data_IF_572705232420
#
_entry.id   IF_572705232420
#
_cell.length_a   1.000
_cell.length_b   1.000
_cell.length_c   1.000
_cell.angle_alpha   90.00
_cell.angle_beta   90.00
_cell.angle_gamma   90.00
#
_symmetry.space_group_name_H-M   'P 1'
#
loop_
_entity.id
_entity.type
_entity.pdbx_description
1 polymer ?
#
# COMPACT_ATOMS: atom_id res chain seq x y z
N UNK A 1 13.18 -13.30 -2.32
CA UNK A 1 14.98 -12.82 -2.02
C UNK A 1 15.54 -13.24 -3.29
N UNK A 2 15.08 -14.46 -3.94
CA UNK A 2 15.82 -14.88 -5.25
C UNK A 2 16.00 -14.13 -6.55
N UNK A 3 15.29 -13.25 -6.32
CA UNK A 3 15.14 -12.18 -7.30
C UNK A 3 16.25 -10.76 -6.51
N UNK A 4 16.40 -10.52 -5.20
CA UNK A 4 17.51 -9.58 -4.84
C UNK A 4 18.97 -10.47 -4.94
N UNK A 5 19.28 -11.44 -4.82
CA UNK A 5 20.41 -12.20 -5.04
C UNK A 5 20.82 -11.84 -6.47
N UNK A 6 19.94 -12.41 -7.71
CA UNK A 6 20.20 -12.57 -9.17
C UNK A 6 20.74 -11.06 -9.18
N UNK A 7 20.09 -9.91 -9.00
CA UNK A 7 20.04 -8.54 -9.34
C UNK A 7 21.19 -8.08 -8.39
N UNK A 8 21.67 -8.28 -7.39
CA UNK A 8 23.19 -8.07 -6.66
C UNK A 8 24.18 -8.75 -7.27
N UNK A 9 23.98 -10.19 -7.67
CA UNK A 9 25.30 -10.71 -8.43
C UNK A 9 25.89 -10.20 -9.85
N UNK A 10 24.56 -8.98 -10.37
CA UNK A 10 25.03 -8.76 -11.56
C UNK A 10 25.18 -7.11 -11.57
N UNK A 11 25.17 -6.70 -10.29
CA UNK A 11 25.53 -5.33 -10.12
C UNK A 11 24.08 -4.34 -10.57
N UNK A 12 22.87 -5.40 -10.86
CA UNK A 12 21.77 -4.27 -11.27
C UNK A 12 21.34 -3.64 -9.86
N UNK A 13 21.01 -2.24 -10.31
CA UNK A 13 20.01 -1.67 -9.14
C UNK A 13 18.87 -1.34 -9.17
N UNK A 14 18.33 -1.86 -10.22
CA UNK A 14 16.59 -1.23 -10.51
C UNK A 14 16.50 -2.82 -11.94
N UNK A 15 15.12 -3.60 -11.58
CA UNK A 15 14.50 -4.34 -12.50
C UNK A 15 14.63 -3.53 -13.53
N UNK A 16 14.03 -2.39 -14.09
CA UNK A 16 14.07 -2.39 -15.77
C UNK A 16 15.88 -2.49 -16.28
N UNK A 17 16.57 -2.49 -15.58
CA UNK A 17 17.94 -3.31 -15.93
C UNK A 17 18.38 -4.47 -16.60
N UNK A 18 16.87 -5.29 -16.35
CA UNK A 18 17.59 -6.94 -16.45
C UNK A 18 16.38 -7.14 -17.14
N UNK A 19 16.49 -8.08 -18.09
CA UNK A 19 15.85 -9.22 -18.68
C UNK A 19 13.75 -9.30 -17.77
N UNK A 20 13.80 -9.23 -16.79
CA UNK A 20 12.47 -9.17 -16.01
C UNK A 20 11.81 -8.46 -16.42
N UNK A 21 10.79 -8.94 -16.85
CA UNK A 21 9.31 -8.23 -16.97
C UNK A 21 8.08 -7.91 -16.23
N UNK A 22 8.26 -9.26 -15.50
CA UNK A 22 7.05 -9.10 -14.41
C UNK A 22 7.14 -8.04 -13.55
N UNK A 23 5.99 -8.10 -13.10
CA UNK A 23 5.64 -6.46 -11.80
C UNK A 23 4.81 -6.81 -11.12
N UNK A 24 4.78 -6.98 -9.19
CA UNK A 24 4.09 -7.33 -8.57
C UNK A 24 2.94 -6.00 -8.24
N UNK A 25 1.94 -6.03 -8.15
CA UNK A 25 1.06 -4.96 -7.41
C UNK A 25 0.79 -5.31 -6.26
N UNK A 26 0.87 -4.74 -4.96
CA UNK A 26 0.39 -4.49 -4.02
C UNK A 26 -0.76 -3.48 -3.91
N UNK A 27 -1.87 -3.86 -3.74
CA UNK A 27 -2.91 -3.10 -3.27
C UNK A 27 -3.50 -2.83 -2.10
N UNK A 28 -3.50 -1.45 -1.34
CA UNK A 28 -4.54 -1.81 0.14
C UNK A 28 -5.38 -0.56 -0.52
N UNK A 29 -6.66 -1.08 -0.04
CA UNK A 29 -7.67 -0.09 -0.33
C UNK A 29 -8.59 0.24 0.49
N UNK A 30 -7.71 0.23 2.00
CA UNK A 30 -8.33 1.10 3.27
C UNK A 30 -6.88 0.37 4.24
N UNK A 31 -6.16 1.47 4.36
CA UNK A 31 -4.90 1.29 5.48
C UNK A 31 -5.35 1.62 6.82
N UNK A 32 -6.24 2.20 6.80
CA UNK A 32 -6.51 2.28 8.58
C UNK A 32 -7.29 0.77 9.35
N UNK A 33 -7.65 -0.26 8.10
CA UNK A 33 -7.59 -1.78 8.99
C UNK A 33 -6.60 -2.18 9.35
N UNK A 34 -5.31 -1.44 8.99
CA UNK A 34 -4.03 -2.53 9.75
C UNK A 34 -3.50 -1.79 10.27
N UNK A 35 -4.29 -0.55 10.79
CA UNK A 35 -3.60 -0.14 12.17
C UNK A 35 -3.77 -0.80 13.71
N UNK A 36 -3.24 -1.27 14.73
CA UNK A 36 -3.60 -2.18 15.45
C UNK A 36 -4.39 -1.26 16.19
N UNK A 37 -5.38 -1.53 17.01
CA UNK A 37 -6.74 -0.97 17.86
C UNK A 37 -6.03 -1.25 19.24
N UNK A 38 -6.37 -0.58 20.46
CA UNK A 38 -5.55 -1.26 21.85
C UNK A 38 -6.75 -2.39 22.25
N UNK A 39 -8.18 -2.13 21.99
CA UNK A 39 -9.11 -3.07 22.26
C UNK A 39 -9.03 -4.26 21.34
N UNK A 40 -8.09 -4.75 20.63
CA UNK A 40 -7.60 -6.31 19.64
C UNK A 40 -6.98 -6.65 21.03
N UNK A 41 -7.23 -8.24 20.51
CA UNK A 41 -5.83 -9.05 21.28
C UNK A 41 -4.36 -8.82 20.82
N UNK A 42 -3.64 -9.47 21.78
CA UNK A 42 -2.27 -8.83 21.54
C UNK A 42 -1.61 -9.83 19.90
N UNK A 43 -2.48 -10.78 19.98
CA UNK A 43 -1.95 -11.96 18.56
C UNK A 43 -2.46 -10.91 17.31
N UNK A 44 -4.01 -10.22 17.67
CA UNK A 44 -4.45 -9.57 16.33
C UNK A 44 -2.96 -8.09 15.81
N UNK A 45 -3.15 -7.48 17.34
CA UNK A 45 -2.52 -6.31 17.42
C UNK A 45 -0.99 -6.77 17.24
N UNK A 46 -0.27 -7.63 16.78
CA UNK A 46 1.14 -8.45 16.75
C UNK A 46 0.93 -8.96 14.85
N UNK A 47 -0.13 -9.14 14.63
CA UNK A 47 -0.47 -9.57 12.96
C UNK A 47 -0.69 -8.02 12.35
N UNK A 48 -1.15 -7.36 12.72
CA UNK A 48 -1.63 -5.83 12.05
C UNK A 48 -0.11 -4.94 11.99
N UNK A 49 1.08 -5.48 13.04
CA UNK A 49 2.24 -4.57 13.08
C UNK A 49 2.88 -5.22 12.32
N UNK A 50 3.16 -6.67 11.68
CA UNK A 50 3.76 -7.46 10.94
C UNK A 50 3.21 -6.76 9.73
N UNK A 51 2.38 -7.08 8.98
CA UNK A 51 1.31 -6.20 8.14
C UNK A 51 2.38 -5.15 7.51
N UNK A 52 2.42 -3.61 8.45
CA UNK A 52 2.60 -2.76 8.51
C UNK A 52 3.97 -2.71 8.25
N UNK A 53 4.87 -3.50 9.25
CA UNK A 53 6.32 -3.43 8.69
C UNK A 53 6.73 -3.93 7.24
N UNK A 54 5.82 -5.02 6.88
CA UNK A 54 6.24 -5.90 5.32
C UNK A 54 6.05 -4.54 4.17
N UNK A 55 4.62 -4.05 4.71
CA UNK A 55 4.43 -2.71 3.82
C UNK A 55 5.51 -1.21 3.74
N UNK A 56 5.61 -0.89 4.80
CA UNK A 56 7.08 -0.06 4.72
C UNK A 56 8.31 -0.86 4.77
N UNK A 57 8.16 -1.57 4.14
CA UNK A 57 9.91 -2.77 3.60
C UNK A 57 9.14 -2.98 2.01
N UNK A 58 8.16 -2.98 1.50
CA UNK A 58 8.02 -3.10 0.28
C UNK A 58 8.09 -1.55 -0.02
N UNK A 59 7.77 -0.36 0.54
CA UNK A 59 7.73 0.51 -0.04
C UNK A 59 9.15 1.47 -0.37
N UNK A 60 10.01 0.81 1.20
CA UNK A 60 11.61 1.63 1.11
C UNK A 60 12.61 0.72 -0.37
N UNK A 61 11.79 -0.59 -0.02
CA UNK A 61 13.39 -1.19 -1.21
C UNK A 61 12.25 -2.35 -2.80
N UNK A 62 11.25 -2.28 -2.61
CA UNK A 62 10.23 -3.48 -3.26
C UNK A 62 10.04 -2.64 -4.89
N UNK A 63 10.46 -1.21 -5.12
CA UNK A 63 10.54 -0.32 -6.22
C UNK A 63 11.16 -0.54 -7.44
N UNK A 64 12.70 -0.90 -6.50
CA UNK A 64 13.72 -1.62 -7.38
C UNK A 64 13.81 -2.90 -7.89
N UNK A 65 12.59 -3.69 -7.23
CA UNK A 65 12.74 -5.13 -7.61
C UNK A 65 11.50 -4.92 -8.82
N UNK A 66 10.75 -4.48 -8.75
CA UNK A 66 9.38 -4.87 -9.55
C UNK A 66 8.04 -4.61 -8.94
N UNK A 67 8.27 -4.43 -7.44
CA UNK A 67 6.98 -4.36 -6.48
C UNK A 67 6.74 -2.79 -7.24
N UNK A 68 4.97 -2.68 -6.92
CA UNK A 68 4.03 -1.46 -6.74
C UNK A 68 3.51 -1.80 -5.80
N UNK A 69 3.53 -0.61 -4.73
CA UNK A 69 2.56 -0.52 -3.68
C UNK A 69 1.70 0.61 -4.01
N UNK A 70 0.37 0.45 -4.12
CA UNK A 70 -1.21 1.62 -4.09
C UNK A 70 -1.07 1.29 -2.62
N UNK A 71 -1.02 2.51 -1.94
CA UNK A 71 -1.93 2.51 -0.42
C UNK A 71 -2.49 3.52 -0.71
N UNK A 72 -4.23 3.39 -0.15
CA UNK A 72 -4.86 4.26 -0.37
C UNK A 72 -5.86 3.98 1.11
N UNK A 73 -6.44 5.16 1.81
CA UNK A 73 -7.38 5.36 3.15
C UNK A 73 -8.73 6.26 2.77
N UNK A 74 -9.30 5.79 3.40
CA UNK A 74 -10.56 7.17 3.35
C UNK A 74 -10.05 8.27 4.86
N UNK A 75 -9.48 8.18 5.89
CA UNK A 75 -9.20 8.31 6.93
C UNK A 75 -7.91 8.62 7.06
N UNK A 76 -7.16 9.87 6.34
CA UNK A 76 -5.56 10.05 6.45
C UNK A 76 -5.04 10.60 7.90
N UNK A 77 -4.70 9.98 8.24
CA UNK A 77 -4.27 10.46 10.11
C UNK A 77 -2.62 9.71 9.99
N UNK A 78 -1.47 10.53 10.65
CA UNK A 78 -0.35 10.03 11.16
C UNK A 78 -0.30 8.72 11.17
N UNK A 79 -1.42 7.69 11.77
CA UNK A 79 -1.46 6.53 12.86
C UNK A 79 -1.70 5.57 10.97
N UNK A 80 -2.57 6.18 10.37
CA UNK A 80 -3.32 5.02 9.52
C UNK A 80 -2.28 5.31 7.64
N UNK A 81 -1.69 6.06 7.83
CA UNK A 81 -0.41 6.45 6.49
C UNK A 81 0.39 6.08 7.15
N UNK A 82 1.50 4.79 7.06
CA UNK A 82 2.66 4.22 7.53
C UNK A 82 3.67 5.49 7.10
N UNK A 83 4.84 6.06 7.59
CA UNK A 83 5.21 7.11 7.82
C UNK A 83 6.31 6.88 6.17
N UNK A 84 7.25 5.10 6.64
CA UNK A 84 7.58 4.85 5.55
C UNK A 84 7.27 4.61 3.98
N UNK A 85 5.68 4.58 4.22
CA UNK A 85 4.99 3.96 2.96
C UNK A 85 4.88 5.41 2.14
N UNK A 86 4.42 6.44 2.86
CA UNK A 86 4.65 7.95 2.32
C UNK A 86 5.66 8.56 2.05
N UNK A 87 7.11 8.68 2.89
CA UNK A 87 8.68 9.00 2.48
C UNK A 87 8.75 8.32 1.27
N UNK A 88 8.69 7.16 0.91
CA UNK A 88 9.16 6.58 -0.26
C UNK A 88 8.26 6.16 -1.27
N UNK A 89 6.63 7.09 -1.57
CA UNK A 89 6.02 6.62 -2.07
C UNK A 89 6.50 8.04 -3.60
N UNK A 90 6.83 7.84 -4.32
CA UNK A 90 7.12 8.63 -5.88
C UNK A 90 6.10 9.66 -6.19
N UNK A 91 5.28 9.00 -5.91
CA UNK A 91 3.64 9.89 -6.37
C UNK A 91 2.28 9.48 -4.95
N UNK A 92 1.87 10.94 -4.78
CA UNK A 92 0.52 10.81 -3.80
C UNK A 92 -0.25 11.86 -4.17
N UNK A 93 -1.55 10.89 -4.01
CA UNK A 93 -2.91 11.87 -4.88
C UNK A 93 -3.75 11.58 -3.59
N UNK A 94 -4.30 13.35 -3.34
CA UNK A 94 -5.03 13.29 -2.64
C UNK A 94 -6.67 13.85 -3.26
N UNK A 95 -7.95 13.40 -2.72
CA UNK A 95 -9.18 14.11 -2.98
C UNK A 95 -9.22 15.23 -2.27
N UNK A 96 -10.16 15.92 -2.63
CA UNK A 96 -10.44 17.23 -0.96
C UNK A 96 -10.72 16.34 0.62
N UNK A 97 -9.85 17.34 1.01
CA UNK A 97 -10.25 16.90 2.63
C UNK A 97 -10.34 18.62 3.39
N UNK A 98 -11.01 17.87 4.57
CA UNK A 98 -11.89 18.86 5.41
C UNK A 98 -10.39 19.62 6.24
N UNK A 99 -9.35 19.43 6.18
CA UNK A 99 -8.67 20.16 7.13
C UNK A 99 -6.53 20.38 6.42
N UNK A 100 -6.42 21.54 6.22
CA UNK A 100 -5.11 21.58 5.96
C UNK A 100 -4.33 20.08 6.48
N UNK A 101 -4.22 19.77 8.05
CA UNK A 101 -3.74 18.99 8.97
C UNK A 101 -3.83 17.32 7.40
N UNK A 102 -4.88 17.13 7.69
CA UNK A 102 -5.63 16.13 6.92
C UNK A 102 -4.03 15.86 5.22
N UNK A 103 -4.68 17.43 4.71
CA UNK A 103 -3.64 17.86 3.46
C UNK A 103 -1.99 17.67 3.38
N UNK A 104 -1.54 17.88 4.40
CA UNK A 104 -0.19 17.65 5.65
C UNK A 104 0.44 16.47 5.34
N UNK A 105 -1.14 15.56 6.36
CA UNK A 105 -0.66 14.08 6.00
C UNK A 105 -0.35 13.34 5.10
N UNK A 106 -1.32 14.05 3.74
CA UNK A 106 -1.40 13.17 2.60
C UNK A 106 -0.36 13.22 1.60
N UNK A 107 -0.31 14.72 1.45
CA UNK A 107 0.70 15.16 0.09
C UNK A 107 2.24 16.11 0.78
N UNK A 108 2.27 16.34 2.38
CA UNK A 108 3.25 16.79 3.13
C UNK A 108 3.30 18.43 2.28
N UNK A 109 2.47 18.70 1.86
CA UNK A 109 1.68 20.39 1.69
C UNK A 109 0.32 20.63 1.57
N UNK A 110 -0.10 21.89 1.90
CA UNK A 110 -1.65 22.61 2.11
C UNK A 110 -1.78 22.19 0.80
N UNK A 111 -3.63 22.31 0.28
CA UNK A 111 -4.31 22.62 -0.50
C UNK A 111 -5.76 21.63 -0.81
N UNK A 112 -5.51 20.60 -0.60
CA UNK A 112 -6.40 19.83 -0.07
C UNK A 112 -8.04 19.82 0.25
N UNK A 113 -8.07 21.05 1.06
CA UNK A 113 -9.12 21.13 1.99
C UNK A 113 -9.46 22.73 1.10
N UNK A 114 -9.01 22.71 -0.31
CA UNK A 114 -9.41 24.51 -1.08
C UNK A 114 -9.76 23.49 -2.24
N UNK A 115 -9.33 22.46 -2.66
CA UNK A 115 -10.08 22.20 -3.90
C UNK A 115 -11.32 22.38 -3.67
N UNK A 116 -11.83 22.93 -5.03
CA UNK A 116 -13.54 22.46 -6.00
C UNK A 116 -13.72 21.37 -5.34
N UNK A 117 -15.60 21.51 -4.73
CA UNK A 117 -15.70 20.58 -4.75
C UNK A 117 -16.89 19.75 -5.71
N UNK A 118 -15.78 19.31 -6.49
CA UNK A 118 -16.22 18.49 -8.04
C UNK A 118 -15.97 16.91 -7.63
N UNK A 119 -16.79 16.16 -7.69
CA UNK A 119 -16.31 14.85 -7.68
C UNK A 119 -15.37 14.47 -8.54
N UNK A 120 -14.23 13.52 -8.19
CA UNK A 120 -12.86 13.21 -8.95
C UNK A 120 -12.13 14.43 -9.06
N UNK A 121 -12.41 15.51 -8.78
CA UNK A 121 -11.32 17.32 -8.46
C UNK A 121 -10.41 16.10 -7.08
N UNK A 122 -8.97 16.31 -7.80
CA UNK A 122 -7.87 15.64 -7.12
C UNK A 122 -6.11 16.68 -6.70
N UNK A 123 -5.78 16.48 -6.08
CA UNK A 123 -4.07 17.06 -6.50
C UNK A 123 -3.44 16.03 -6.60
N UNK A 124 -2.36 15.95 -7.76
CA UNK A 124 -1.52 14.67 -7.64
C UNK A 124 0.23 15.48 -7.82
N UNK A 125 0.83 14.77 -6.39
CA UNK A 125 1.88 15.07 -6.41
C UNK A 125 3.07 14.35 -6.34
N UNK A 126 4.21 14.97 -7.84
CA UNK A 126 5.14 14.47 -7.66
C UNK A 126 6.41 15.10 -7.13
N UNK A 127 7.05 15.32 -8.25
CA UNK A 127 8.10 16.52 -7.90
C UNK A 127 7.53 18.13 -8.19
N UNK A 128 6.20 18.40 -8.91
CA UNK A 128 5.13 19.48 -8.60
C UNK A 128 3.89 18.93 -8.23
N UNK A 129 3.26 19.83 -7.87
CA UNK A 129 1.89 19.60 -7.64
C UNK A 129 1.01 20.22 -8.59
N UNK A 130 -0.09 19.24 -9.16
CA UNK A 130 -0.82 19.50 -10.25
C UNK A 130 -2.76 19.15 -9.57
N UNK A 131 -3.22 19.97 -9.79
CA UNK A 131 -4.41 19.89 -10.07
C UNK A 131 -5.05 18.93 -11.24
N UNK A 132 -5.79 17.99 -10.46
CA UNK A 132 -6.13 16.89 -11.74
C UNK A 132 -7.45 16.41 -11.97
N UNK A 133 -8.41 16.14 -13.08
CA UNK A 133 -9.89 15.58 -12.46
C UNK A 133 -9.41 13.81 -12.87
N UNK A 134 -9.52 13.33 -11.99
CA UNK A 134 -9.67 12.00 -12.27
C UNK A 134 -10.95 11.02 -12.77
N UNK A 135 -10.59 10.57 -13.94
CA UNK A 135 -11.96 10.19 -15.20
C UNK A 135 -13.12 8.89 -13.68
N UNK A 136 -13.97 8.91 -14.82
CA UNK A 136 -15.07 8.53 -13.56
C UNK A 136 -15.46 7.69 -14.66
N UNK A 137 -15.10 5.90 -13.19
CA UNK A 137 -15.61 4.82 -14.04
C UNK A 137 -16.97 4.55 -13.21
N UNK A 138 -18.15 3.96 -14.09
CA UNK A 138 -19.56 3.92 -13.76
C UNK A 138 -19.60 2.37 -13.15
N UNK A 139 -20.03 1.69 -12.14
CA UNK A 139 -20.50 0.40 -11.72
C UNK A 139 -20.41 -0.81 -12.84
N UNK A 140 -21.39 -0.32 -13.91
CA UNK A 140 -21.54 -1.20 -14.99
C UNK A 140 -20.28 -0.87 -15.79
N UNK A 141 -19.82 -0.21 -15.81
CA UNK A 141 -18.19 0.10 -17.12
C UNK A 141 -17.33 -1.37 -15.83
N UNK A 142 -17.15 -0.74 -15.07
CA UNK A 142 -15.97 -2.04 -14.22
C UNK A 142 -16.49 -3.11 -14.15
N UNK A 143 -17.65 -3.49 -13.84
CA UNK A 143 -18.52 -4.95 -13.74
C UNK A 143 -18.16 -5.81 -15.22
N UNK A 144 -18.45 -4.81 -16.51
CA UNK A 144 -17.81 -5.24 -17.99
C UNK A 144 -16.44 -5.35 -17.84
N UNK A 145 -15.50 -4.27 -17.19
CA UNK A 145 -14.17 -4.80 -18.02
C UNK A 145 -13.83 -6.00 -17.07
N UNK A 146 -14.08 -6.24 -15.46
CA UNK A 146 -13.21 -7.15 -14.79
C UNK A 146 -14.58 -8.54 -14.53
N UNK A 147 -15.27 -8.05 -15.32
CA UNK A 147 -16.33 -10.07 -15.56
C UNK A 147 -15.26 -11.13 -16.02
N UNK A 148 -14.64 -10.65 -17.07
CA UNK A 148 -13.75 -12.03 -17.69
C UNK A 148 -12.48 -12.24 -16.39
N UNK A 149 -12.06 -11.70 -15.15
CA UNK A 149 -11.40 -12.44 -14.68
C UNK A 149 -12.09 -12.64 -13.40
N UNK A 150 -13.14 -12.83 -13.23
CA UNK A 150 -13.74 -13.11 -11.90
C UNK A 150 -13.59 -14.99 -12.37
N UNK A 151 -12.94 -15.20 -11.66
CA UNK A 151 -12.02 -17.10 -10.91
C UNK A 151 -13.66 -17.55 -10.14
N UNK A 152 -13.66 -18.27 -10.38
CA UNK A 152 -14.60 -19.56 -9.89
C UNK A 152 -13.96 -20.08 -8.40
N UNK A 153 -14.34 -19.24 -7.38
CA UNK A 153 -13.41 -19.81 -5.95
C UNK A 153 -14.21 -21.25 -5.78
N UNK A 154 -12.55 -22.26 -6.17
CA UNK A 154 -12.87 -23.37 -5.43
C UNK A 154 -11.85 -23.19 -4.34
N UNK A 155 -12.66 -23.11 -3.33
CA UNK A 155 -12.18 -23.65 -1.82
C UNK A 155 -11.25 -24.08 -1.98
N UNK A 156 -9.80 -23.62 -1.70
CA UNK A 156 -8.93 -24.03 -1.04
C UNK A 156 -8.65 -23.89 0.25
N UNK A 157 -8.99 -25.21 0.93
CA UNK A 157 -9.07 -24.88 2.28
C UNK A 157 -7.52 -25.06 2.51
N UNK A 158 -6.86 -23.64 2.71
CA UNK A 158 -5.19 -24.16 3.03
C UNK A 158 -5.62 -24.05 4.58
N UNK A 159 -5.61 -24.23 5.41
CA UNK A 159 -5.30 -24.39 6.73
C UNK A 159 -3.49 -23.90 7.16
N UNK A 160 -3.16 -22.96 7.14
CA UNK A 160 -1.87 -22.84 7.78
C UNK A 160 -2.05 -23.13 9.44
N UNK A 161 -1.73 -24.13 9.94
CA UNK A 161 -1.67 -25.06 10.90
C UNK A 161 -0.43 -24.16 11.78
N UNK A 162 -0.97 -23.38 12.60
CA UNK A 162 0.67 -22.77 13.03
C UNK A 162 0.72 -23.62 14.33
N UNK A 163 1.89 -24.28 13.89
CA UNK A 163 2.41 -25.09 14.77
C UNK A 163 2.73 -24.44 16.12
N UNK A 164 2.47 -24.06 16.87
CA UNK A 164 3.05 -23.89 18.51
C UNK A 164 4.21 -24.96 18.57
N UNK A 165 5.34 -23.54 17.95
CA UNK A 165 6.92 -24.50 18.83
C UNK A 165 6.89 -23.92 20.13
N UNK A 166 6.55 -24.88 21.14
CA UNK A 166 6.46 -25.03 22.77
C UNK A 166 7.99 -25.36 22.65
N UNK A 167 9.08 -24.25 22.39
CA UNK A 167 10.77 -24.80 23.39
C UNK A 167 10.68 -23.77 24.45
N UNK A 168 10.63 -23.75 25.55
CA UNK A 168 10.93 -22.98 26.11
C UNK A 168 11.16 -23.85 27.45
N UNK A 169 12.30 -24.94 27.28
CA UNK A 169 13.12 -25.28 28.04
C UNK A 169 14.58 -25.26 28.12
N UNK A 170 15.00 -24.28 29.53
CA UNK A 170 16.05 -24.73 30.26
C UNK A 170 17.17 -24.25 29.30
N UNK A 171 17.94 -22.83 29.71
CA UNK A 171 19.77 -22.87 30.19
C UNK A 171 19.56 -22.13 30.78
N UNK A 172 20.58 -22.21 32.17
CA UNK A 172 20.89 -21.60 33.23
C UNK A 172 21.64 -20.39 32.79
#
# INVERSE_FOLDING_TARGET
EEKMCYMKERHYTNVVETNIKERHFIIVDEGAELCPDKSMSKEQQKLLIACQRMLSYIARIGGALGFRLIFCTQYPTGDTLPRQVKQNSDAKLGFRLPTQTASQVVIDECGLESIKSIPGRALFKTDRLTEIQVPYISNETMWNVLKQYEVEKHEHTNTHQIESSDDDSDLD
#
